data_IF_798594918116
#
_entry.id   IF_798594918116
#
_cell.length_a   1.000
_cell.length_b   1.000
_cell.length_c   1.000
_cell.angle_alpha   90.00
_cell.angle_beta   90.00
_cell.angle_gamma   90.00
#
_symmetry.space_group_name_H-M   'P 1'
#
loop_
_entity.id
_entity.type
_entity.pdbx_description
1 polymer ?
#
# COMPACT_ATOMS: atom_id res chain seq x y z
N UNK A 1 -24.27 -51.66 -8.10
CA UNK A 1 -23.30 -51.50 -8.54
C UNK A 1 -23.33 -49.60 -8.68
N UNK A 2 -23.02 -48.86 -7.82
CA UNK A 2 -22.70 -47.57 -8.17
C UNK A 2 -21.25 -47.27 -8.90
N UNK A 3 -21.53 -46.64 -10.10
CA UNK A 3 -20.75 -45.62 -10.70
C UNK A 3 -19.68 -44.49 -10.03
N UNK A 4 -19.16 -44.34 -8.47
CA UNK A 4 -18.40 -43.59 -8.77
C UNK A 4 -18.05 -42.72 -9.62
N UNK A 5 -18.44 -41.93 -10.46
CA UNK A 5 -18.16 -40.88 -11.68
C UNK A 5 -16.24 -40.31 -10.87
N UNK A 6 -15.80 -40.64 -11.21
CA UNK A 6 -14.36 -39.81 -10.96
C UNK A 6 -14.31 -38.29 -11.32
N UNK A 7 -14.58 -37.23 -10.56
CA UNK A 7 -15.07 -36.12 -11.33
C UNK A 7 -13.47 -35.42 -11.68
N UNK A 8 -13.11 -35.73 -12.66
CA UNK A 8 -11.78 -34.86 -12.92
C UNK A 8 -11.56 -33.66 -12.63
N UNK A 9 -11.08 -32.79 -11.78
CA UNK A 9 -10.78 -31.92 -11.01
C UNK A 9 -9.94 -31.20 -11.76
N UNK A 10 -9.59 -30.48 -12.38
CA UNK A 10 -9.28 -29.22 -12.80
C UNK A 10 -7.79 -28.40 -11.76
N UNK A 11 -6.77 -28.95 -12.27
CA UNK A 11 -5.62 -28.50 -11.29
C UNK A 11 -5.50 -26.99 -11.31
N UNK A 12 -5.43 -26.31 -9.93
CA UNK A 12 -5.10 -25.02 -9.94
C UNK A 12 -3.60 -24.85 -10.41
N UNK A 13 -3.24 -23.46 -10.59
CA UNK A 13 -1.80 -23.48 -11.69
C UNK A 13 -0.69 -23.33 -10.21
N UNK A 14 0.25 -23.44 -10.78
CA UNK A 14 1.64 -23.92 -9.88
C UNK A 14 1.61 -22.04 -9.21
N UNK A 15 1.22 -21.47 -9.51
CA UNK A 15 1.39 -20.08 -9.14
C UNK A 15 0.30 -19.80 -8.12
N UNK A 16 -0.37 -20.15 -7.94
CA UNK A 16 -1.46 -20.47 -6.75
C UNK A 16 -1.74 -21.49 -5.59
N UNK A 17 -0.67 -22.27 -6.01
CA UNK A 17 -0.26 -23.24 -5.12
C UNK A 17 0.98 -22.85 -4.14
N UNK A 18 1.74 -22.04 -5.00
CA UNK A 18 2.63 -21.25 -4.34
C UNK A 18 2.47 -19.79 -3.48
N UNK A 19 1.31 -19.32 -3.79
CA UNK A 19 0.97 -18.39 -3.39
C UNK A 19 1.17 -18.20 -1.53
N UNK A 20 1.66 -17.03 -1.14
CA UNK A 20 2.20 -16.82 0.25
C UNK A 20 0.92 -16.79 1.24
N UNK A 21 0.51 -17.54 1.78
CA UNK A 21 -0.41 -17.33 3.01
C UNK A 21 -0.37 -16.18 3.79
N UNK A 22 -1.28 -15.45 3.77
CA UNK A 22 -1.68 -14.20 4.82
C UNK A 22 -1.42 -14.26 6.33
N UNK A 23 -0.24 -13.70 6.43
CA UNK A 23 0.31 -13.87 7.66
C UNK A 23 -0.69 -13.36 8.81
N UNK A 24 -1.64 -12.57 8.65
CA UNK A 24 -2.33 -12.00 9.12
C UNK A 24 -3.25 -13.48 9.62
N UNK A 25 -4.10 -13.97 8.27
CA UNK A 25 -5.29 -14.19 8.35
C UNK A 25 -5.15 -15.74 8.64
N UNK A 26 -3.90 -16.20 9.18
CA UNK A 26 -3.67 -17.48 9.51
C UNK A 26 -3.87 -17.69 11.01
N UNK A 27 -4.27 -16.94 11.53
CA UNK A 27 -4.63 -16.46 12.90
C UNK A 27 -6.04 -16.62 13.55
N UNK A 28 -6.59 -16.21 12.02
CA UNK A 28 -8.48 -16.13 12.50
C UNK A 28 -8.79 -17.90 12.49
N UNK A 29 -8.13 -18.89 12.34
CA UNK A 29 -8.99 -20.07 13.08
C UNK A 29 -8.65 -20.14 14.48
N UNK A 30 -7.36 -19.99 14.95
CA UNK A 30 -7.19 -19.66 16.06
C UNK A 30 -8.26 -19.22 17.27
N UNK A 31 -8.53 -18.05 16.63
CA UNK A 31 -9.39 -16.85 17.41
C UNK A 31 -10.85 -16.83 17.37
N UNK A 32 -11.24 -17.54 16.01
CA UNK A 32 -12.32 -18.42 16.32
C UNK A 32 -12.78 -19.58 17.30
N UNK A 33 -11.74 -20.67 17.52
CA UNK A 33 -11.44 -21.29 17.84
C UNK A 33 -12.11 -21.34 19.33
N UNK A 34 -10.92 -20.16 19.86
CA UNK A 34 -10.75 -19.44 21.45
C UNK A 34 -11.76 -19.01 21.53
N UNK A 35 -12.79 -18.26 20.81
CA UNK A 35 -14.59 -17.95 20.60
C UNK A 35 -15.59 -18.40 21.46
N UNK A 36 -15.43 -19.77 20.37
CA UNK A 36 -16.43 -20.67 20.11
C UNK A 36 -16.01 -21.40 21.62
N UNK A 37 -15.39 -21.46 22.52
CA UNK A 37 -14.90 -21.94 23.77
C UNK A 37 -15.17 -20.82 24.58
N UNK A 38 -15.86 -19.91 24.38
CA UNK A 38 -16.38 -18.88 25.59
C UNK A 38 -15.18 -17.77 25.82
N UNK A 39 -13.80 -17.59 25.15
CA UNK A 39 -12.41 -16.53 25.20
C UNK A 39 -13.19 -15.28 24.57
N UNK A 40 -12.60 -14.80 24.90
CA UNK A 40 -12.65 -12.88 25.14
C UNK A 40 -11.51 -12.54 24.18
N UNK A 41 -11.73 -12.64 22.98
CA UNK A 41 -10.21 -12.48 22.33
C UNK A 41 -10.35 -10.81 21.57
N UNK A 42 -9.54 -10.44 21.70
CA UNK A 42 -9.05 -9.06 21.23
C UNK A 42 -8.39 -9.03 19.92
N UNK A 43 -8.52 -8.27 18.98
CA UNK A 43 -8.31 -8.38 17.65
C UNK A 43 -7.26 -7.15 17.51
N UNK A 44 -5.81 -7.66 17.87
CA UNK A 44 -4.48 -6.47 18.09
C UNK A 44 -3.82 -6.74 16.61
N UNK A 45 -4.68 -7.48 15.94
CA UNK A 45 -3.76 -8.19 14.69
C UNK A 45 -4.34 -7.26 13.46
N UNK A 46 -5.40 -6.42 13.58
CA UNK A 46 -6.01 -6.36 12.68
C UNK A 46 -5.82 -4.38 12.83
N UNK A 47 -5.64 -3.81 11.93
CA UNK A 47 -5.31 -2.03 11.95
C UNK A 47 -6.84 -1.55 11.49
N UNK A 48 -7.87 -2.52 11.69
CA UNK A 48 -8.78 -1.49 11.72
C UNK A 48 -9.37 -0.42 12.03
N UNK A 49 -9.59 0.83 11.97
CA UNK A 49 -10.15 2.01 12.93
C UNK A 49 -11.18 1.65 13.48
N UNK A 50 -11.89 2.28 14.87
CA UNK A 50 -12.66 1.76 15.91
C UNK A 50 -13.27 3.25 15.92
N UNK A 51 -13.49 3.99 15.42
CA UNK A 51 -14.03 4.92 15.27
C UNK A 51 -15.17 5.02 14.12
N UNK A 52 -16.16 5.52 14.23
CA UNK A 52 -17.29 5.81 13.58
C UNK A 52 -16.92 6.76 11.98
N UNK A 53 -17.63 5.93 11.11
CA UNK A 53 -17.37 6.70 9.47
C UNK A 53 -17.53 7.68 9.79
N UNK A 54 -17.42 9.18 8.76
CA UNK A 54 -18.09 10.08 8.79
C UNK A 54 -19.50 10.32 8.11
N UNK A 55 -20.61 11.06 9.14
CA UNK A 55 -21.65 10.89 9.03
C UNK A 55 -22.15 11.64 7.46
N UNK A 56 -21.37 12.17 7.39
CA UNK A 56 -21.63 13.09 5.82
C UNK A 56 -20.94 11.93 4.51
N UNK A 57 -20.26 11.10 4.60
CA UNK A 57 -20.34 9.97 4.11
C UNK A 57 -21.45 8.96 3.58
N UNK A 58 -21.89 8.36 4.70
CA UNK A 58 -22.64 7.44 5.19
C UNK A 58 -24.12 8.12 4.73
N UNK A 59 -24.72 9.43 4.70
CA UNK A 59 -25.58 10.13 4.13
C UNK A 59 -25.46 9.98 2.59
N UNK A 60 -24.42 10.06 1.94
CA UNK A 60 -24.11 10.05 0.85
C UNK A 60 -24.53 9.29 0.14
N UNK A 61 -23.89 8.14 1.17
CA UNK A 61 -24.40 6.67 0.44
C UNK A 61 -25.69 6.16 0.19
N UNK A 62 -26.36 6.81 1.32
CA UNK A 62 -27.71 6.22 1.47
C UNK A 62 -28.88 7.07 0.58
N UNK A 63 -28.04 7.84 0.46
CA UNK A 63 -28.97 9.14 -0.74
C UNK A 63 -28.78 8.83 -1.86
N UNK A 64 -27.80 8.07 -2.25
CA UNK A 64 -27.87 8.32 -3.79
C UNK A 64 -28.55 7.87 -4.78
N UNK A 65 -28.72 8.28 -4.97
CA UNK A 65 -30.28 8.08 -6.57
C UNK A 65 -29.58 7.87 -8.17
N UNK A 66 -29.46 6.62 -8.80
CA UNK A 66 -29.21 6.60 -9.63
C UNK A 66 -30.36 5.80 -10.10
N UNK A 67 -31.02 6.56 -11.86
CA UNK A 67 -31.94 6.15 -12.36
C UNK A 67 -31.22 4.70 -13.53
N UNK A 68 -29.84 4.98 -13.86
CA UNK A 68 -28.67 3.99 -14.59
C UNK A 68 -27.76 4.03 -13.71
N UNK A 69 -27.15 3.21 -13.30
CA UNK A 69 -25.73 2.73 -13.34
C UNK A 69 -24.98 2.56 -14.20
N UNK A 70 -24.44 3.55 -14.81
CA UNK A 70 -23.40 3.46 -16.50
C UNK A 70 -21.90 2.95 -15.70
N UNK A 71 -20.92 2.92 -16.80
CA UNK A 71 -19.72 2.75 -16.74
C UNK A 71 -19.28 4.13 -16.54
N UNK A 72 -18.45 4.08 -15.33
CA UNK A 72 -17.47 5.38 -15.17
C UNK A 72 -15.79 5.58 -15.98
N UNK A 73 -15.72 6.75 -16.52
CA UNK A 73 -14.41 6.74 -16.44
C UNK A 73 -13.25 6.03 -15.96
N UNK A 74 -12.20 5.90 -17.06
CA UNK A 74 -11.18 4.49 -16.65
C UNK A 74 -10.39 5.01 -15.48
N UNK A 75 -10.00 6.50 -14.80
CA UNK A 75 -9.35 6.99 -14.57
C UNK A 75 -10.12 6.85 -12.79
N UNK A 76 -11.37 6.74 -12.63
CA UNK A 76 -12.48 7.69 -12.09
C UNK A 76 -13.11 8.68 -12.32
N UNK A 77 -14.33 9.10 -11.20
CA UNK A 77 -15.20 10.28 -11.90
C UNK A 77 -14.62 11.04 -11.59
N UNK A 78 -14.71 12.58 -12.88
CA UNK A 78 -14.38 13.34 -12.65
C UNK A 78 -14.29 14.23 -11.38
N UNK A 79 -15.38 14.19 -10.98
CA UNK A 79 -15.56 15.46 -9.78
C UNK A 79 -15.28 14.73 -8.32
N UNK A 80 -14.99 13.70 -8.42
CA UNK A 80 -14.22 12.76 -7.20
C UNK A 80 -12.52 13.70 -7.57
N UNK A 81 -12.05 13.46 -8.81
CA UNK A 81 -10.53 13.57 -9.02
C UNK A 81 -10.26 14.69 -8.69
N UNK A 82 -11.05 15.40 -9.59
CA UNK A 82 -10.99 17.41 -8.94
C UNK A 82 -10.90 17.71 -7.63
N UNK A 83 -12.11 17.15 -6.59
CA UNK A 83 -12.18 17.03 -5.58
C UNK A 83 -10.74 16.63 -4.47
N UNK A 84 -10.57 15.69 -4.86
CA UNK A 84 -9.52 15.41 -4.40
C UNK A 84 -7.84 16.07 -4.32
N UNK A 85 -8.05 16.60 -5.78
CA UNK A 85 -6.88 17.61 -6.50
C UNK A 85 -6.89 18.81 -5.43
N UNK A 86 -8.47 19.49 -5.54
CA UNK A 86 -8.63 20.85 -5.18
C UNK A 86 -8.71 21.38 -3.98
N UNK A 87 -9.29 20.17 -3.01
CA UNK A 87 -10.23 20.08 -2.20
C UNK A 87 -9.17 19.27 -1.01
N UNK A 88 -7.80 18.56 -0.89
CA UNK A 88 -6.71 17.76 -0.39
C UNK A 88 -5.73 18.15 -0.67
N UNK A 89 -5.39 17.54 -1.61
CA UNK A 89 -3.65 17.30 -2.50
C UNK A 89 -3.01 18.69 -2.28
N UNK A 90 -3.88 19.96 -3.00
CA UNK A 90 -3.35 21.06 -3.12
C UNK A 90 -3.10 21.99 -1.81
N UNK A 91 -4.44 21.22 -0.89
CA UNK A 91 -4.39 21.83 0.39
C UNK A 91 -3.29 21.57 1.33
N UNK A 92 -2.58 20.32 0.90
CA UNK A 92 -1.49 19.91 2.01
C UNK A 92 -0.17 20.25 1.14
N UNK A 93 0.05 20.81 0.33
CA UNK A 93 0.78 21.00 -0.64
C UNK A 93 2.05 19.87 -1.24
N UNK A 94 0.93 19.22 -1.96
CA UNK A 94 0.56 18.46 -2.91
C UNK A 94 0.00 18.83 -4.65
N UNK A 95 1.22 19.53 -5.44
CA UNK A 95 1.08 20.15 -6.34
C UNK A 95 0.69 18.79 -7.69
N UNK A 96 -0.34 18.22 -8.25
CA UNK A 96 -0.98 17.58 -9.14
C UNK A 96 -2.10 17.90 -9.51
N UNK A 97 -2.01 17.20 -10.94
CA UNK A 97 -3.66 17.41 -12.00
C UNK A 97 -4.29 16.85 -11.86
N UNK A 98 -5.67 16.11 -12.47
CA UNK A 98 -6.73 15.58 -12.57
C UNK A 98 -6.28 13.89 -13.16
N UNK A 99 -5.26 14.53 -14.56
CA UNK A 99 -4.60 13.48 -15.31
C UNK A 99 -3.73 12.93 -14.57
N UNK A 100 -3.24 13.04 -13.42
CA UNK A 100 -2.06 12.78 -12.78
C UNK A 100 -2.85 11.62 -11.83
N UNK A 101 -4.06 11.69 -11.74
CA UNK A 101 -4.66 10.85 -10.63
C UNK A 101 -5.78 9.68 -11.66
N UNK A 102 -4.92 8.28 -10.33
CA UNK A 102 -6.33 7.63 -11.11
C UNK A 102 -6.73 7.05 -9.27
N UNK A 103 -7.72 6.86 -9.85
CA UNK A 103 -9.16 6.22 -8.88
C UNK A 103 -9.00 4.60 -8.86
N UNK A 104 -9.14 3.82 -7.60
CA UNK A 104 -8.42 2.52 -7.50
C UNK A 104 -9.40 1.94 -6.59
N UNK A 105 -9.81 0.95 -6.43
CA UNK A 105 -10.39 -0.49 -5.34
C UNK A 105 -9.64 -0.19 -4.11
N UNK A 106 -9.38 0.58 -3.49
CA UNK A 106 -8.43 1.03 -2.10
C UNK A 106 -6.72 0.82 -2.39
N UNK A 107 -6.40 0.72 -1.42
CA UNK A 107 -4.64 1.01 -1.53
C UNK A 107 -4.06 -0.77 -2.14
N UNK A 108 -4.98 -1.42 -2.07
CA UNK A 108 -3.95 -3.01 -2.51
C UNK A 108 -4.00 -2.62 -3.82
N UNK A 109 -5.07 -2.61 -4.85
CA UNK A 109 -5.13 -2.73 -6.07
C UNK A 109 -3.82 -1.30 -6.64
N UNK A 110 -4.15 0.54 -5.87
CA UNK A 110 -2.93 1.09 -6.44
C UNK A 110 -1.79 0.62 -5.95
N UNK A 111 -1.03 -0.41 -4.54
CA UNK A 111 0.23 -0.59 -4.46
C UNK A 111 0.35 -2.28 -6.23
N UNK A 112 -0.40 -2.78 -5.84
CA UNK A 112 -0.32 -3.83 -7.25
C UNK A 112 -0.10 -3.12 -8.84
N UNK A 113 -1.08 -2.31 -8.88
CA UNK A 113 -0.65 -1.54 -9.95
C UNK A 113 0.34 -0.57 -10.43
N UNK A 114 1.00 0.06 -8.97
CA UNK A 114 2.22 0.73 -9.20
C UNK A 114 3.43 -0.58 -9.39
N UNK A 115 3.26 -1.59 -8.94
CA UNK A 115 4.28 -2.45 -8.97
C UNK A 115 4.11 -2.83 -10.18
N UNK A 116 3.60 -3.12 -10.78
CA UNK A 116 2.92 -3.76 -12.58
C UNK A 116 3.85 -2.64 -13.35
N UNK A 117 3.51 -1.35 -13.30
CA UNK A 117 3.80 -0.17 -14.19
C UNK A 117 5.55 0.09 -13.85
N UNK A 118 6.18 -0.05 -12.26
CA UNK A 118 7.19 0.02 -12.42
C UNK A 118 8.63 -1.09 -12.88
N UNK A 119 7.74 -2.35 -12.86
CA UNK A 119 8.70 -3.28 -12.90
C UNK A 119 8.55 -4.28 -13.83
N UNK A 120 9.35 -5.31 -14.28
CA UNK A 120 8.76 -6.85 -14.92
C UNK A 120 9.18 -7.64 -14.33
N UNK A 121 8.24 -8.58 -14.78
CA UNK A 121 8.44 -10.33 -14.06
C UNK A 121 9.95 -10.25 -13.92
N UNK A 122 10.60 -10.47 -12.87
CA UNK A 122 11.89 -11.33 -12.50
C UNK A 122 12.80 -9.70 -11.77
N UNK A 123 12.08 -8.72 -12.21
CA UNK A 123 12.46 -7.25 -11.31
C UNK A 123 13.04 -7.59 -9.84
N UNK A 124 13.72 -6.94 -9.12
CA UNK A 124 13.67 -6.77 -8.23
C UNK A 124 12.88 -5.15 -7.18
N UNK A 125 12.51 -5.23 -6.13
CA UNK A 125 12.07 -3.63 -5.51
C UNK A 125 12.31 -3.75 -3.76
N UNK A 126 13.16 -3.21 -3.61
CA UNK A 126 13.30 -2.82 -2.39
C UNK A 126 12.89 -2.76 -1.33
N UNK A 127 12.66 -2.82 -0.23
CA UNK A 127 11.53 -2.60 1.16
C UNK A 127 12.45 -2.26 2.23
N UNK A 128 11.83 -2.00 3.32
CA UNK A 128 12.29 -1.74 4.60
C UNK A 128 11.35 -2.33 5.96
N UNK A 129 12.12 -3.64 6.13
CA UNK A 129 11.81 -4.56 6.96
C UNK A 129 12.01 -4.11 8.58
N UNK A 130 10.89 -4.21 9.52
CA UNK A 130 9.68 -4.73 8.88
C UNK A 130 8.64 -3.98 7.84
N UNK A 131 7.98 -4.31 7.19
CA UNK A 131 7.07 -4.05 6.10
C UNK A 131 5.30 -5.00 6.51
N UNK A 132 4.67 -4.23 5.54
CA UNK A 132 2.99 -4.15 5.24
C UNK A 132 3.21 -5.71 4.43
N UNK A 133 2.72 -6.59 5.01
CA UNK A 133 3.11 -7.81 4.89
C UNK A 133 2.72 -8.95 3.79
N UNK A 134 1.50 -8.03 2.60
CA UNK A 134 0.92 -7.74 2.07
C UNK A 134 1.51 -7.82 0.50
N UNK A 135 2.42 -6.67 1.06
CA UNK A 135 3.80 -6.43 -0.28
C UNK A 135 4.01 -7.66 -1.09
N UNK A 136 4.30 -8.49 0.05
CA UNK A 136 5.09 -9.93 -0.54
C UNK A 136 4.03 -10.79 -1.26
N UNK A 137 2.77 -10.49 -1.33
CA UNK A 137 1.66 -11.19 -1.91
C UNK A 137 1.30 -10.41 -3.64
N UNK A 138 1.59 -8.90 -3.26
CA UNK A 138 1.91 -8.53 -4.46
C UNK A 138 2.97 -8.19 -5.37
N UNK A 139 4.26 -8.49 -4.48
CA UNK A 139 5.64 -8.74 -5.25
C UNK A 139 5.28 -10.17 -6.19
N UNK A 140 4.77 -11.57 -5.61
CA UNK A 140 4.71 -12.66 -6.00
C UNK A 140 3.83 -12.59 -7.31
N UNK A 141 2.44 -11.56 -7.18
CA UNK A 141 1.44 -11.41 -7.43
C UNK A 141 2.11 -11.09 -9.69
N UNK A 142 2.93 -10.40 -8.96
CA UNK A 142 3.55 -9.35 -10.11
C UNK A 142 5.24 -10.33 -10.62
N UNK A 143 5.32 -11.74 -10.62
CA UNK A 143 6.67 -12.34 -10.47
C UNK A 143 8.00 -11.91 -9.99
N UNK A 144 7.86 -10.49 -8.94
CA UNK A 144 8.81 -9.68 -8.63
C UNK A 144 9.59 -10.47 -7.41
N UNK A 145 10.79 -10.30 -7.13
CA UNK A 145 11.41 -10.31 -5.69
C UNK A 145 11.83 -9.00 -4.78
N UNK A 146 11.45 -9.11 -3.21
CA UNK A 146 11.70 -8.28 -2.26
C UNK A 146 12.86 -8.76 -1.65
N UNK A 147 13.78 -7.35 -1.77
CA UNK A 147 14.93 -7.56 -1.50
C UNK A 147 14.51 -6.44 0.07
N UNK A 148 14.56 -6.95 1.00
CA UNK A 148 14.46 -6.13 2.59
C UNK A 148 16.11 -6.24 3.20
N UNK A 149 15.81 -4.68 3.18
CA UNK A 149 16.99 -3.86 3.75
C UNK A 149 16.05 -3.43 5.76
N UNK A 150 17.11 -4.37 6.44
CA UNK A 150 16.63 -4.80 8.03
C UNK A 150 16.67 -2.86 8.42
N UNK A 151 15.78 -2.69 9.29
CA UNK A 151 15.73 -1.42 10.29
C UNK A 151 15.89 -2.01 11.78
N UNK A 152 16.45 -1.03 12.61
CA UNK A 152 16.25 -1.84 13.73
C UNK A 152 15.52 -0.25 14.80
N UNK A 153 14.80 -1.72 15.67
CA UNK A 153 14.10 -1.20 17.00
C UNK A 153 14.62 0.17 17.78
N UNK A 154 15.80 -0.26 17.44
CA UNK A 154 16.59 0.44 18.33
C UNK A 154 17.13 1.58 18.03
N UNK A 155 16.34 2.25 17.08
CA UNK A 155 16.60 3.57 16.20
C UNK A 155 15.26 3.90 15.90
N UNK A 156 14.16 2.87 16.41
CA UNK A 156 12.49 3.07 16.03
C UNK A 156 12.18 3.14 15.06
N UNK A 157 13.18 1.98 14.15
CA UNK A 157 12.56 1.68 12.71
C UNK A 157 12.89 2.77 10.83
N UNK A 158 13.95 3.98 11.64
CA UNK A 158 14.34 4.76 10.60
C UNK A 158 15.02 4.31 9.73
N UNK A 159 15.01 4.87 8.59
CA UNK A 159 15.74 4.55 7.34
C UNK A 159 17.15 4.59 7.72
N UNK A 160 17.69 2.90 6.95
CA UNK A 160 19.28 2.86 7.44
C UNK A 160 19.96 3.61 6.62
N UNK A 161 21.38 3.80 6.43
CA UNK A 161 21.96 4.16 5.82
C UNK A 161 22.11 4.14 4.20
N UNK A 162 22.76 5.47 3.52
CA UNK A 162 22.71 5.00 2.19
C UNK A 162 23.31 3.69 1.60
N UNK A 163 24.50 3.64 2.11
CA UNK A 163 25.14 2.59 1.79
C UNK A 163 24.42 1.09 1.91
N UNK A 164 23.38 1.00 3.10
CA UNK A 164 22.87 -0.39 2.70
C UNK A 164 21.97 -0.28 1.65
N UNK A 165 21.41 0.43 1.08
CA UNK A 165 20.59 0.57 -0.17
C UNK A 165 21.48 0.20 -1.34
N UNK A 166 22.93 0.95 -1.03
CA UNK A 166 23.96 1.09 -2.27
C UNK A 166 24.14 -0.57 -2.69
N UNK A 167 24.69 -1.29 -1.57
CA UNK A 167 24.68 -2.80 -1.19
C UNK A 167 23.48 -3.67 -1.77
N UNK A 168 22.29 -3.34 -2.12
CA UNK A 168 21.07 -3.58 -1.71
C UNK A 168 20.78 -3.99 -3.48
N UNK A 169 20.99 -2.80 -4.19
CA UNK A 169 20.52 -2.11 -5.63
C UNK A 169 21.89 -3.43 -6.58
N UNK A 170 20.72 -4.06 -6.97
CA UNK A 170 21.79 -4.70 -9.14
C UNK A 170 20.82 -4.11 -9.57
N UNK A 171 21.29 -4.17 -11.28
CA UNK A 171 20.66 -4.40 -12.67
C UNK A 171 19.24 -4.99 -12.81
N UNK A 172 18.67 -5.69 -11.75
CA UNK A 172 17.12 -6.00 -12.02
C UNK A 172 16.94 -5.05 -10.60
N UNK A 173 17.32 -4.03 -9.90
CA UNK A 173 16.81 -3.20 -8.71
C UNK A 173 15.77 -2.22 -9.57
N UNK A 174 14.65 -2.14 -9.93
CA UNK A 174 13.57 -1.15 -10.57
C UNK A 174 12.74 0.00 -9.58
N UNK A 175 12.67 -0.81 -8.07
CA UNK A 175 11.94 0.74 -7.20
C UNK A 175 12.33 0.60 -6.04
N UNK A 176 11.86 1.32 -5.36
CA UNK A 176 12.14 1.33 -4.18
C UNK A 176 10.33 1.29 -3.27
N UNK A 177 10.32 0.52 -2.19
CA UNK A 177 8.49 0.67 -1.64
C UNK A 177 8.62 0.87 -0.45
N UNK A 178 8.58 2.14 -0.18
CA UNK A 178 8.10 2.58 1.44
C UNK A 178 6.87 3.02 1.84
N UNK A 179 6.67 2.86 3.36
CA UNK A 179 5.26 3.30 3.54
C UNK A 179 5.78 4.41 4.99
N UNK A 180 5.33 5.32 4.01
CA UNK A 180 6.00 6.79 5.00
C UNK A 180 3.76 7.58 5.83
N UNK A 181 3.79 7.45 6.58
CA UNK A 181 4.06 6.52 7.96
C UNK A 181 3.72 4.94 8.21
N UNK A 182 5.12 4.37 8.67
CA UNK A 182 5.15 3.16 8.60
C UNK A 182 3.94 2.14 8.97
N UNK A 183 3.90 0.70 8.27
CA UNK A 183 2.93 -0.34 8.92
C UNK A 183 4.50 -1.26 8.52
N UNK A 184 4.30 -2.22 9.90
CA UNK A 184 3.71 -1.86 11.25
C UNK A 184 4.00 -1.16 12.52
N UNK A 185 5.32 -0.49 11.81
CA UNK A 185 6.21 0.07 12.69
C UNK A 185 5.35 1.33 13.51
N UNK A 186 4.74 2.10 12.87
CA UNK A 186 4.52 3.39 13.33
C UNK A 186 5.43 4.70 12.82
N UNK A 187 6.13 4.31 12.34
CA UNK A 187 7.50 5.18 12.19
C UNK A 187 7.04 6.26 10.87
N UNK A 188 7.33 7.80 11.17
CA UNK A 188 7.54 8.73 10.48
C UNK A 188 8.93 8.95 10.16
N UNK A 189 9.15 8.94 8.47
CA UNK A 189 10.49 9.22 8.07
C UNK A 189 10.74 10.88 8.27
N UNK A 190 11.90 11.40 8.60
CA UNK A 190 11.95 12.98 8.11
C UNK A 190 12.23 13.21 7.06
N UNK A 191 11.75 14.71 6.54
CA UNK A 191 12.27 15.18 5.34
C UNK A 191 13.39 14.80 4.37
N UNK A 192 14.69 15.25 5.56
CA UNK A 192 15.86 14.45 5.30
C UNK A 192 16.48 13.39 4.75
N UNK A 193 15.62 12.58 5.29
CA UNK A 193 15.19 10.94 5.08
C UNK A 193 14.71 10.25 3.80
N UNK A 194 13.59 11.20 3.21
CA UNK A 194 12.99 11.23 2.26
C UNK A 194 13.62 12.03 1.36
N UNK A 195 14.62 12.74 1.34
CA UNK A 195 15.38 13.69 0.07
C UNK A 195 16.35 12.31 -0.19
N UNK A 196 16.97 11.95 1.21
CA UNK A 196 18.27 11.03 0.85
C UNK A 196 17.60 9.80 0.14
N UNK A 197 16.61 9.17 0.25
CA UNK A 197 15.71 8.20 -0.46
C UNK A 197 15.98 8.76 -1.62
N UNK A 198 15.08 9.89 -2.02
CA UNK A 198 15.17 10.38 -3.37
C UNK A 198 16.52 10.58 -4.19
N UNK A 199 17.39 10.68 -3.40
CA UNK A 199 19.03 10.97 -4.77
C UNK A 199 19.01 9.52 -4.91
N UNK A 200 19.09 8.58 -3.96
CA UNK A 200 19.25 7.10 -4.39
C UNK A 200 18.23 6.84 -5.66
N UNK A 201 17.27 7.08 -5.22
CA UNK A 201 16.41 6.99 -6.83
C UNK A 201 16.69 7.48 -7.86
N UNK A 202 17.07 8.74 -7.98
CA UNK A 202 17.55 9.54 -9.32
C UNK A 202 19.06 9.46 -9.74
N UNK A 203 20.13 8.53 -8.24
CA UNK A 203 21.05 7.91 -9.17
C UNK A 203 21.03 6.85 -9.27
N UNK A 204 20.29 5.68 -9.55
CA UNK A 204 20.09 4.55 -9.96
C UNK A 204 18.90 4.59 -10.75
N UNK A 205 18.30 5.35 -11.62
CA UNK A 205 16.90 5.21 -12.32
C UNK A 205 15.64 4.64 -11.67
N UNK A 206 15.61 4.26 -10.06
CA UNK A 206 14.23 3.80 -9.69
C UNK A 206 13.47 4.72 -9.72
N UNK A 207 11.99 4.00 -9.76
CA UNK A 207 10.80 4.20 -9.11
C UNK A 207 11.14 4.25 -7.64
N UNK A 208 10.17 5.68 -6.83
CA UNK A 208 9.92 5.72 -5.49
C UNK A 208 8.15 5.07 -5.24
N UNK A 209 7.97 4.26 -4.87
CA UNK A 209 6.98 4.11 -4.48
C UNK A 209 6.39 4.23 -3.30
N UNK A 210 5.59 5.12 -3.07
CA UNK A 210 5.39 6.18 -1.30
C UNK A 210 3.85 5.50 -1.23
N UNK A 211 3.87 4.57 -0.13
CA UNK A 211 2.35 4.06 0.28
C UNK A 211 2.14 5.27 1.90
N UNK A 212 1.40 6.23 1.56
CA UNK A 212 0.97 6.92 2.20
C UNK A 212 0.00 7.28 2.67
N UNK A 213 -0.70 6.00 3.12
CA UNK A 213 -2.17 5.73 3.38
C UNK A 213 -2.57 6.56 4.97
N UNK A 214 -1.26 6.51 5.87
CA UNK A 214 -1.28 6.74 6.96
C UNK A 214 -0.85 7.88 7.40
N UNK A 215 -0.51 9.02 5.63
CA UNK A 215 -0.17 10.72 6.30
C UNK A 215 -0.77 11.07 7.28
N UNK A 216 -1.96 11.06 7.49
CA UNK A 216 -2.95 11.84 8.90
C UNK A 216 -2.67 11.14 9.78
N UNK A 217 -1.82 10.25 10.38
CA UNK A 217 -1.57 9.54 11.54
C UNK A 217 0.17 10.01 11.84
N UNK A 218 0.42 11.33 12.01
CA UNK A 218 1.65 11.67 12.57
C UNK A 218 1.62 12.01 13.75
N UNK A 219 2.02 11.76 14.79
CA UNK A 219 2.10 11.62 16.49
C UNK A 219 3.36 12.12 16.88
N UNK A 220 3.98 12.97 16.19
CA UNK A 220 5.39 13.85 16.10
C UNK A 220 4.87 15.39 15.94
N UNK A 221 5.88 16.16 16.24
CA UNK A 221 5.71 17.48 16.15
C UNK A 221 6.09 17.92 14.84
N UNK A 222 6.84 17.25 14.15
CA UNK A 222 7.28 17.24 12.54
C UNK A 222 5.77 16.63 11.45
N UNK A 223 5.86 17.51 10.33
CA UNK A 223 4.59 17.69 9.69
C UNK A 223 5.38 16.17 8.72
N UNK A 224 4.16 15.36 8.19
CA UNK A 224 4.49 14.66 7.48
C UNK A 224 4.81 14.91 5.84
N UNK A 225 6.39 14.64 5.15
CA UNK A 225 6.74 14.88 4.14
C UNK A 225 6.26 14.25 3.25
N UNK A 226 5.88 14.48 1.95
CA UNK A 226 5.41 13.77 0.83
C UNK A 226 6.66 13.38 0.28
N UNK A 227 6.37 11.85 -0.21
CA UNK A 227 7.71 11.66 -1.63
C UNK A 227 7.31 12.47 -3.10
N UNK A 228 6.10 13.10 -3.40
CA UNK A 228 5.73 13.73 -4.37
C UNK A 228 6.67 15.01 -4.02
N UNK A 229 6.76 15.82 -3.06
CA UNK A 229 7.34 16.84 -2.38
C UNK A 229 8.93 16.92 -2.55
N UNK A 230 9.55 15.49 -3.18
CA UNK A 230 10.67 15.64 -3.29
C UNK A 230 11.14 16.26 -5.17
N UNK A 231 12.38 17.33 -4.81
CA UNK A 231 12.65 18.20 -6.23
C UNK A 231 13.35 16.78 -7.35
N UNK A 232 13.15 17.34 -8.19
CA UNK A 232 13.36 16.46 -9.48
C UNK A 232 13.39 15.35 -9.96
N UNK A 233 11.84 14.50 -9.02
CA UNK A 233 11.63 13.15 -9.19
C UNK A 233 10.45 12.82 -9.66
N UNK A 234 9.53 14.16 -10.09
CA UNK A 234 8.38 14.11 -10.53
C UNK A 234 8.07 12.80 -11.82
N UNK A 235 8.91 12.37 -12.31
CA UNK A 235 8.98 10.83 -13.01
C UNK A 235 8.72 9.89 -12.59
N UNK A 236 9.92 9.75 -11.50
CA UNK A 236 9.79 8.51 -10.53
C UNK A 236 9.24 8.04 -9.69
N UNK A 237 7.90 9.06 -8.56
CA UNK A 237 7.22 8.86 -7.48
C UNK A 237 6.05 8.25 -8.13
N UNK A 238 5.39 7.26 -7.56
CA UNK A 238 4.16 6.91 -7.71
C UNK A 238 3.90 6.78 -6.47
N UNK A 239 3.00 7.91 -5.88
CA UNK A 239 2.08 7.89 -4.59
C UNK A 239 0.86 7.31 -4.35
N UNK A 240 0.88 6.39 -3.84
CA UNK A 240 -0.01 5.37 -2.53
C UNK A 240 -0.93 5.84 -1.78
N UNK A 241 -2.24 6.14 -2.01
CA UNK A 241 -3.13 6.81 -1.32
C UNK A 241 -4.43 5.91 -0.84
N UNK A 242 -5.23 6.46 -0.09
CA UNK A 242 -6.42 5.31 0.69
C UNK A 242 -7.69 6.09 1.47
N UNK A 243 -8.97 6.52 0.91
CA UNK A 243 -9.51 7.22 2.07
C UNK A 243 -9.77 6.01 2.99
N UNK A 244 -9.43 4.59 2.95
CA UNK A 244 -10.10 3.37 4.04
C UNK A 244 -9.54 3.94 5.67
N UNK A 245 -8.12 4.22 5.95
CA UNK A 245 -7.19 4.82 6.92
C UNK A 245 -7.62 5.86 7.74
N UNK A 246 -7.39 7.38 6.87
CA UNK A 246 -8.29 8.47 6.55
C UNK A 246 -9.37 9.03 7.58
N UNK A 247 -10.59 8.21 6.73
CA UNK A 247 -11.72 8.43 6.56
C UNK A 247 -12.53 7.34 7.71
N UNK A 248 -11.91 6.48 8.04
CA UNK A 248 -12.50 4.93 7.77
C UNK A 248 -14.22 4.90 7.06
N UNK A 249 -13.07 5.00 5.95
CA UNK A 249 -14.53 3.96 4.58
C UNK A 249 -13.64 2.74 3.86
N UNK A 250 -13.54 1.74 4.76
CA UNK A 250 -13.02 0.56 3.72
C UNK A 250 -14.04 -0.04 2.73
#
# INVERSE_FOLDING_TARGET
>A
KKHLKYRIMANISNKAVQMPASAIRKLVPFADTAKKQGTKVYHLNLGQPDIKSPKCAIDAIKNFSLENVSYSHSAGLMELRKGLVEKYYNKIGIDITVDELIVTVAGSESVNLALEIACNPGDEVIVLEPFYTNYNTFAFMNGLTLKAIQTDIRNGFQIPDIEEFEKAITDKTKAILVCNPGNPTGTQYSKESMLALGEIARKHDLFLLSDEVYREFCYTDEPHFSAMNIPGLEQNVILIDSVSKRYNLC
#
